data_IF_463418745531
#
_entry.id   IF_463418745531
#
_cell.length_a   1.000
_cell.length_b   1.000
_cell.length_c   1.000
_cell.angle_alpha   90.00
_cell.angle_beta   90.00
_cell.angle_gamma   90.00
#
_symmetry.space_group_name_H-M   'P 1'
#
loop_
_entity.id
_entity.type
_entity.pdbx_description
1 polymer ?
#
# COMPACT_ATOMS: atom_id res chain seq x y z
N UNK A 1 -3.65 6.22 -4.16
CA UNK A 1 -5.14 6.06 -3.68
C UNK A 1 -6.37 4.98 -3.52
N UNK A 2 -5.97 3.69 -4.54
CA UNK A 2 -6.43 2.45 -3.71
C UNK A 2 -6.32 2.07 -2.70
N UNK A 3 -4.85 1.87 -2.06
CA UNK A 3 -4.38 1.69 -1.17
C UNK A 3 -5.11 2.79 0.08
N UNK A 4 -5.14 3.80 0.00
CA UNK A 4 -5.75 4.72 1.08
C UNK A 4 -7.70 4.03 1.05
N UNK A 5 -7.92 3.83 0.06
CA UNK A 5 -9.42 3.24 0.45
C UNK A 5 -9.11 2.16 1.23
N UNK A 6 -8.03 1.06 0.57
CA UNK A 6 -7.83 0.03 1.40
C UNK A 6 -7.89 0.10 3.15
N UNK A 7 -6.81 1.32 3.17
CA UNK A 7 -6.35 1.80 4.82
C UNK A 7 -7.61 1.76 5.34
N UNK A 8 -8.56 3.05 4.73
CA UNK A 8 -9.69 3.18 5.23
C UNK A 8 -10.83 2.43 5.29
N UNK A 9 -11.01 1.67 4.45
CA UNK A 9 -12.02 0.46 4.89
C UNK A 9 -11.47 -0.62 6.05
N UNK A 10 -10.09 -0.71 6.26
CA UNK A 10 -9.54 -1.55 7.40
C UNK A 10 -9.70 -1.60 8.27
N UNK A 11 -9.36 0.03 8.85
CA UNK A 11 -9.60 0.79 10.38
C UNK A 11 -11.40 0.66 9.93
N UNK A 12 -12.20 0.81 9.64
CA UNK A 12 -13.49 0.42 9.72
C UNK A 12 -14.16 -0.85 9.83
N UNK A 13 -13.76 -2.01 8.94
CA UNK A 13 -14.42 -3.15 9.12
C UNK A 13 -13.57 -4.00 10.06
N UNK A 14 -12.14 -3.74 10.43
CA UNK A 14 -10.81 -4.88 10.81
C UNK A 14 -10.85 -3.81 12.05
N UNK A 15 -10.68 -2.52 12.22
CA UNK A 15 -10.36 -1.94 13.78
C UNK A 15 -8.61 -1.33 13.44
N UNK A 16 -8.17 -0.82 14.40
CA UNK A 16 -6.60 -0.21 14.60
C UNK A 16 -5.97 -1.33 14.97
N UNK A 17 -6.68 -2.26 15.83
CA UNK A 17 -5.43 -3.35 16.59
C UNK A 17 -4.59 -3.94 15.75
N UNK A 18 -4.82 -4.57 14.48
CA UNK A 18 -4.36 -5.42 13.73
C UNK A 18 -4.49 -4.96 12.36
N UNK A 19 -3.03 -4.31 12.12
CA UNK A 19 -2.94 -3.85 10.47
C UNK A 19 -3.32 -4.58 9.51
N UNK A 20 -3.13 -4.45 7.87
CA UNK A 20 -3.04 -5.57 7.20
C UNK A 20 -2.06 -6.60 6.82
N UNK A 21 -0.76 -5.66 6.96
CA UNK A 21 0.63 -6.30 7.18
C UNK A 21 0.81 -7.40 8.00
N UNK A 22 0.31 -7.11 9.30
CA UNK A 22 0.52 -8.08 10.24
C UNK A 22 -1.04 -9.08 10.12
N UNK A 23 -1.69 -9.08 9.96
CA UNK A 23 -2.94 -10.21 9.64
C UNK A 23 -2.08 -11.06 8.61
N UNK A 24 -1.72 -10.27 7.78
CA UNK A 24 -0.80 -11.26 6.03
C UNK A 24 0.05 -12.05 6.81
N UNK A 25 1.02 -11.87 7.95
CA UNK A 25 1.76 -12.32 8.61
C UNK A 25 1.04 -13.49 9.63
N UNK A 26 -0.07 -13.15 10.09
CA UNK A 26 -0.80 -14.09 11.35
C UNK A 26 -0.92 -14.86 10.13
N UNK A 27 -2.03 -14.66 8.76
CA UNK A 27 -2.64 -15.27 7.77
C UNK A 27 -1.10 -16.70 7.19
N UNK A 28 -0.30 -15.92 7.19
CA UNK A 28 0.83 -16.73 6.63
C UNK A 28 0.79 -17.78 7.16
N UNK A 29 1.26 -17.37 8.66
CA UNK A 29 1.53 -18.95 9.77
C UNK A 29 0.12 -19.55 10.12
N UNK A 30 -0.98 -19.04 9.90
CA UNK A 30 -2.25 -20.03 10.06
C UNK A 30 -2.35 -21.22 8.71
N UNK A 31 -1.53 -20.69 7.70
CA UNK A 31 -1.71 -21.88 6.78
C UNK A 31 -0.06 -22.50 6.47
N UNK A 32 0.67 -21.71 7.37
CA UNK A 32 2.12 -22.76 7.15
C UNK A 32 2.98 -22.76 8.63
N UNK A 33 2.18 -23.27 9.88
CA UNK A 33 2.67 -23.33 11.25
C UNK A 33 4.48 -23.92 11.11
N UNK A 34 4.90 -23.33 11.54
CA UNK A 34 6.67 -23.78 11.70
C UNK A 34 7.19 -23.28 10.75
N UNK A 35 6.82 -22.14 9.83
CA UNK A 35 7.52 -21.42 8.64
C UNK A 35 8.80 -21.17 9.13
N UNK A 36 9.59 -20.75 8.35
CA UNK A 36 10.77 -19.72 8.92
C UNK A 36 10.40 -18.56 8.46
N UNK A 37 11.01 -16.89 9.32
CA UNK A 37 10.71 -15.93 9.45
C UNK A 37 11.19 -15.35 7.53
N UNK A 38 11.54 -15.90 6.52
CA UNK A 38 11.98 -15.91 5.33
C UNK A 38 10.68 -16.32 4.55
N UNK A 39 10.23 -17.33 4.52
CA UNK A 39 9.05 -18.18 4.28
C UNK A 39 7.96 -17.02 4.27
N UNK A 40 7.67 -16.74 5.69
CA UNK A 40 6.79 -16.06 6.06
C UNK A 40 6.89 -14.92 5.47
N UNK A 41 7.78 -13.94 5.57
CA UNK A 41 8.13 -12.68 4.56
C UNK A 41 7.83 -12.90 2.82
N UNK A 42 8.15 -14.12 2.46
CA UNK A 42 8.05 -13.80 0.78
C UNK A 42 5.99 -14.13 0.98
N UNK A 43 5.33 -15.02 2.00
CA UNK A 43 4.04 -15.44 2.05
C UNK A 43 3.37 -13.70 2.05
N UNK A 44 3.71 -12.92 3.29
CA UNK A 44 3.59 -12.00 3.69
C UNK A 44 3.66 -10.53 2.60
N UNK A 45 4.40 -11.08 1.32
CA UNK A 45 5.06 -9.76 1.00
C UNK A 45 5.73 -8.63 1.43
N UNK A 46 6.73 -9.34 2.81
CA UNK A 46 6.89 -8.30 3.45
C UNK A 46 9.14 -8.56 2.94
N UNK A 47 9.68 -7.46 3.12
CA UNK A 47 10.76 -7.24 3.04
C UNK A 47 11.94 -8.12 4.32
N UNK A 48 13.11 -8.10 4.42
CA UNK A 48 13.66 -9.26 5.59
C UNK A 48 13.73 -7.91 6.57
N UNK A 49 14.08 -6.89 6.70
CA UNK A 49 13.85 -5.73 7.47
C UNK A 49 12.24 -5.59 8.18
N UNK A 50 11.08 -4.89 7.42
CA UNK A 50 10.40 -4.98 7.62
C UNK A 50 9.79 -6.16 8.31
N UNK A 51 9.88 -7.58 8.41
CA UNK A 51 9.32 -8.66 8.26
C UNK A 51 10.04 -9.12 9.56
N UNK A 52 11.42 -8.60 10.19
CA UNK A 52 12.27 -8.36 11.39
C UNK A 52 11.05 -7.56 12.15
N UNK A 53 10.91 -6.68 11.93
CA UNK A 53 10.49 -5.45 13.06
C UNK A 53 8.72 -5.87 13.36
N UNK A 54 8.17 -6.91 12.17
CA UNK A 54 7.01 -7.06 12.41
C UNK A 54 7.04 -8.11 13.61
N UNK A 55 7.65 -8.94 12.96
CA UNK A 55 8.19 -10.17 13.95
C UNK A 55 8.23 -9.59 15.47
N UNK A 56 9.07 -9.19 15.50
CA UNK A 56 9.43 -8.32 17.02
C UNK A 56 7.94 -7.82 17.36
N UNK A 57 7.53 -7.47 16.64
CA UNK A 57 6.27 -6.25 17.55
C UNK A 57 5.30 -7.77 18.11
N UNK A 58 5.11 -8.36 16.76
CA UNK A 58 4.22 -9.60 17.36
C UNK A 58 4.12 -10.63 18.53
N UNK A 59 5.78 -10.70 18.23
CA UNK A 59 5.99 -11.81 19.45
C UNK A 59 5.95 -10.94 20.94
N UNK A 60 5.96 -9.63 20.67
CA UNK A 60 6.03 -8.49 22.19
C UNK A 60 4.19 -8.74 22.24
N UNK A 61 3.54 -8.85 21.39
CA UNK A 61 2.31 -8.75 21.64
C UNK A 61 1.37 -9.97 21.81
N UNK A 62 2.33 -10.79 21.81
CA UNK A 62 2.03 -12.50 22.07
C UNK A 62 1.18 -13.30 21.44
N UNK A 63 1.13 -13.02 19.95
CA UNK A 63 0.01 -13.18 18.97
C UNK A 63 1.17 -14.07 18.09
N UNK A 64 2.55 -14.29 17.99
CA UNK A 64 3.87 -15.34 17.77
C UNK A 64 4.39 -15.50 18.25
N UNK A 65 4.70 -17.39 17.98
CA UNK A 65 5.58 -17.93 18.90
C UNK A 65 6.93 -17.84 18.06
N UNK A 66 7.90 -17.82 18.98
CA UNK A 66 9.43 -18.33 17.88
C UNK A 66 10.30 -19.24 18.82
N UNK A 67 10.62 -19.91 18.12
CA UNK A 67 11.53 -21.28 18.54
C UNK A 67 11.98 -21.62 17.66
N UNK A 68 13.94 -22.11 18.13
CA UNK A 68 14.74 -22.69 17.36
C UNK A 68 14.28 -23.62 16.71
N UNK A 69 14.97 -23.73 15.33
CA UNK A 69 15.09 -25.02 14.52
C UNK A 69 15.60 -25.88 15.07
N UNK A 70 14.95 -27.36 15.76
CA UNK A 70 16.27 -28.43 16.23
C UNK A 70 16.79 -28.81 15.40
N UNK A 71 16.61 -28.85 14.46
CA UNK A 71 17.75 -29.80 13.28
C UNK A 71 18.42 -28.37 12.39
N UNK A 72 18.35 -27.13 12.68
CA UNK A 72 19.54 -25.76 12.07
C UNK A 72 18.83 -24.95 13.68
N UNK A 73 19.75 -24.83 14.25
CA UNK A 73 20.09 -23.66 15.46
C UNK A 73 19.74 -22.66 14.76
N UNK A 74 20.66 -21.99 13.24
CA UNK A 74 20.30 -20.69 12.83
C UNK A 74 18.96 -20.36 12.24
N UNK A 75 18.32 -21.15 12.09
CA UNK A 75 16.78 -20.73 12.16
C UNK A 75 15.91 -20.66 13.14
N UNK A 76 14.86 -20.05 13.08
CA UNK A 76 13.66 -19.35 13.52
C UNK A 76 13.22 -19.41 12.97
N UNK A 77 12.01 -20.18 13.67
CA UNK A 77 10.73 -20.88 12.95
C UNK A 77 9.61 -20.15 14.15
N UNK A 78 8.64 -19.77 13.14
CA UNK A 78 7.28 -18.85 13.66
C UNK A 78 6.37 -19.79 13.70
N UNK A 79 5.04 -19.58 14.46
CA UNK A 79 3.55 -20.10 14.73
C UNK A 79 3.07 -19.57 15.46
N UNK A 80 1.17 -19.40 15.25
CA UNK A 80 0.54 -18.66 16.11
C UNK A 80 0.39 -19.18 17.01
N UNK A 81 0.33 -18.10 18.31
CA UNK A 81 -0.03 -18.58 19.67
C UNK A 81 -1.66 -18.53 19.98
N UNK A 82 -1.95 -18.81 20.60
CA UNK A 82 -3.59 -18.77 20.75
C UNK A 82 -4.24 -18.00 20.54
N UNK A 83 -3.54 -16.65 21.25
CA UNK A 83 -4.25 -15.03 20.93
C UNK A 83 -4.03 -14.68 19.32
N UNK A 84 -2.82 -15.03 19.12
CA UNK A 84 -2.50 -14.91 17.44
C UNK A 84 -3.62 -15.46 16.14
N UNK A 85 -4.17 -16.75 17.02
CA UNK A 85 -5.08 -17.53 16.10
C UNK A 85 -6.60 -16.86 16.39
N UNK A 86 -6.25 -16.77 17.87
CA UNK A 86 -7.62 -15.80 17.91
C UNK A 86 -8.07 -14.72 17.06
N UNK A 87 -6.86 -13.92 16.87
CA UNK A 87 -7.42 -12.49 16.20
C UNK A 87 -7.15 -12.76 14.83
N UNK A 88 -6.94 -13.62 14.07
CA UNK A 88 -7.06 -14.01 12.61
C UNK A 88 -8.67 -14.30 12.45
N UNK A 89 -9.14 -15.51 13.27
CA UNK A 89 -10.09 -15.57 13.20
C UNK A 89 -11.28 -14.45 12.90
N UNK A 90 -11.00 -13.67 14.19
CA UNK A 90 -11.83 -12.13 14.33
C UNK A 90 -11.93 -11.24 13.46
N UNK A 91 -10.40 -10.95 12.88
CA UNK A 91 -10.52 -10.51 11.25
C UNK A 91 -11.26 -10.59 10.40
N UNK A 92 -11.18 -11.96 10.13
CA UNK A 92 -11.61 -12.66 8.97
C UNK A 92 -12.93 -12.26 8.49
N UNK A 93 -13.41 -12.05 9.60
CA UNK A 93 -15.20 -11.17 8.92
C UNK A 93 -14.72 -10.02 8.17
N UNK A 94 -14.19 -9.12 9.30
CA UNK A 94 -13.77 -7.84 8.55
C UNK A 94 -13.44 -7.58 7.44
N UNK A 95 -12.20 -8.38 6.96
CA UNK A 95 -11.23 -8.44 6.00
C UNK A 95 -12.07 -8.75 5.19
N UNK A 96 -13.23 -9.69 4.78
CA UNK A 96 -14.15 -10.04 4.14
C UNK A 96 -14.70 -8.91 3.52
N UNK A 97 -15.74 -8.34 4.60
CA UNK A 97 -16.08 -6.75 4.05
C UNK A 97 -15.43 -6.02 3.44
N UNK A 98 -14.10 -5.92 3.89
CA UNK A 98 -13.26 -4.75 3.25
C UNK A 98 -13.16 -5.24 1.60
N UNK A 99 -12.73 -6.55 1.44
CA UNK A 99 -12.40 -7.35 0.13
C UNK A 99 -14.03 -7.11 -1.02
N UNK A 100 -15.36 -7.23 0.10
CA UNK A 100 -16.40 -7.00 -0.80
C UNK A 100 -17.02 -5.87 -1.37
N UNK A 101 -16.74 -4.72 -0.16
CA UNK A 101 -16.81 -3.41 -0.82
C UNK A 101 -16.15 -2.95 -1.48
N UNK A 102 -14.47 -3.39 -1.36
CA UNK A 102 -13.91 -2.42 -2.57
C UNK A 102 -14.23 -3.08 -3.80
N UNK A 103 -14.73 -4.08 -4.26
CA UNK A 103 -15.11 -4.70 -5.70
C UNK A 103 -16.69 -4.19 -5.57
N UNK A 104 -17.11 -4.04 -4.29
CA UNK A 104 -19.03 -3.75 -5.11
C UNK A 104 -18.84 -2.61 -6.18
N UNK A 105 -18.23 -1.72 -6.56
CA UNK A 105 -18.28 -1.05 -7.92
C UNK A 105 -17.95 -1.56 -9.04
N UNK A 106 -17.46 -2.78 -9.04
CA UNK A 106 -17.03 -3.66 -10.38
C UNK A 106 -17.97 -4.84 -10.66
N UNK A 107 -18.21 -5.08 -11.79
CA UNK A 107 -18.71 -6.18 -12.51
C UNK A 107 -17.79 -7.27 -12.10
N UNK A 108 -18.32 -8.60 -12.13
CA UNK A 108 -17.64 -9.75 -11.94
C UNK A 108 -16.22 -9.93 -12.77
N UNK A 109 -16.62 -9.48 -14.08
CA UNK A 109 -15.86 -9.47 -15.36
C UNK A 109 -14.60 -8.64 -14.83
N UNK A 110 -15.17 -7.37 -14.48
CA UNK A 110 -14.02 -6.25 -14.06
C UNK A 110 -12.87 -6.84 -12.70
N UNK A 111 -13.94 -7.19 -11.83
CA UNK A 111 -13.02 -7.86 -10.64
C UNK A 111 -12.22 -9.14 -11.20
N UNK A 112 -12.57 -10.01 -12.24
CA UNK A 112 -11.38 -10.88 -12.67
C UNK A 112 -10.42 -10.18 -13.49
N UNK A 113 -10.68 -9.09 -14.17
CA UNK A 113 -9.70 -8.11 -15.18
C UNK A 113 -8.72 -7.78 -14.33
N UNK A 114 -9.29 -6.91 -13.07
CA UNK A 114 -8.17 -6.24 -12.11
C UNK A 114 -7.19 -7.17 -11.55
N UNK A 115 -7.57 -8.32 -10.86
CA UNK A 115 -7.22 -9.40 -10.45
C UNK A 115 -5.71 -9.48 -11.49
N UNK A 116 -6.17 -10.18 -12.59
CA UNK A 116 -5.09 -10.11 -13.77
C UNK A 116 -3.98 -9.08 -14.24
N UNK A 117 -4.51 -7.89 -13.85
CA UNK A 117 -3.98 -6.66 -13.81
C UNK A 117 -2.48 -6.77 -13.14
N UNK A 118 -3.10 -7.05 -11.55
CA UNK A 118 -2.67 -6.39 -10.47
C UNK A 118 -1.55 -7.32 -10.06
N UNK A 119 -1.91 -9.42 -10.94
CA UNK A 119 -0.79 -9.30 -10.39
C UNK A 119 0.31 -9.86 -11.97
N UNK A 120 -0.06 -9.18 -12.98
CA UNK A 120 1.01 -8.35 -13.73
C UNK A 120 1.99 -7.09 -13.04
N UNK A 121 1.03 -6.75 -12.76
CA UNK A 121 2.29 -5.74 -11.97
C UNK A 121 3.26 -5.79 -10.91
N UNK A 122 2.45 -6.88 -10.24
CA UNK A 122 2.75 -7.90 -9.13
C UNK A 122 4.33 -8.68 -9.80
N UNK A 123 4.27 -8.86 -11.06
CA UNK A 123 5.39 -10.01 -11.24
C UNK A 123 5.05 -10.96 -11.32
N UNK A 124 4.00 -11.53 -10.58
CA UNK A 124 3.86 -12.53 -10.73
C UNK A 124 3.95 -13.59 -11.43
N UNK A 125 4.25 -15.16 -11.64
CA UNK A 125 4.44 -16.14 -12.43
C UNK A 125 3.18 -16.03 -12.77
N UNK A 126 3.06 -16.73 -14.42
CA UNK A 126 1.90 -17.14 -14.74
C UNK A 126 0.82 -18.09 -14.55
N UNK A 127 1.76 -19.08 -13.98
CA UNK A 127 0.89 -20.45 -12.87
C UNK A 127 0.13 -20.01 -11.55
N UNK A 128 0.92 -18.73 -11.37
CA UNK A 128 0.13 -17.82 -9.87
C UNK A 128 -1.05 -17.13 -10.51
N UNK A 129 -0.91 -16.42 -11.62
CA UNK A 129 -1.70 -15.43 -11.69
C UNK A 129 -2.94 -17.14 -12.30
N UNK A 130 -3.19 -17.91 -13.24
CA UNK A 130 -3.71 -18.43 -13.06
C UNK A 130 -4.59 -19.47 -11.83
N UNK A 131 -4.11 -19.97 -11.29
CA UNK A 131 -4.21 -20.44 -9.97
C UNK A 131 -5.11 -19.25 -8.89
N UNK A 132 -4.89 -18.10 -9.33
CA UNK A 132 -5.59 -16.37 -8.42
C UNK A 132 -6.80 -16.91 -9.41
N UNK A 133 -7.57 -16.93 -10.31
CA UNK A 133 -8.53 -16.96 -11.47
C UNK A 133 -9.46 -17.86 -11.30
N UNK A 134 -8.80 -19.42 -11.77
CA UNK A 134 -8.81 -20.51 -12.18
C UNK A 134 -10.43 -21.74 -11.14
N UNK A 135 -9.81 -21.33 -10.28
CA UNK A 135 -10.15 -22.70 -9.08
C UNK A 135 -11.52 -22.33 -7.92
N UNK A 136 -11.91 -21.28 -8.51
CA UNK A 136 -13.16 -20.38 -7.68
C UNK A 136 -13.02 -18.74 -8.03
N UNK A 137 -13.74 -18.15 -9.03
CA UNK A 137 -13.35 -17.00 -9.15
C UNK A 137 -13.39 -16.15 -8.28
N UNK A 138 -14.66 -16.01 -7.30
CA UNK A 138 -14.39 -14.56 -7.16
C UNK A 138 -14.35 -14.53 -5.57
N UNK A 139 -14.14 -15.52 -4.49
CA UNK A 139 -13.91 -15.61 -3.33
C UNK A 139 -12.64 -15.72 -3.26
N UNK A 140 -11.70 -16.58 -3.96
CA UNK A 140 -10.09 -16.37 -4.24
C UNK A 140 -9.44 -14.73 -4.59
N UNK A 141 -9.93 -14.53 -5.93
CA UNK A 141 -9.85 -13.02 -6.16
C UNK A 141 -9.75 -12.13 -5.56
N UNK A 142 -11.31 -12.02 -4.55
CA UNK A 142 -11.16 -10.97 -3.63
C UNK A 142 -10.03 -11.11 -2.66
N UNK A 143 -9.65 -12.24 -2.25
CA UNK A 143 -8.69 -13.05 -0.74
C UNK A 143 -7.59 -12.43 -1.80
N UNK A 144 -7.18 -12.35 -2.69
CA UNK A 144 -6.00 -12.25 -3.51
C UNK A 144 -5.56 -10.91 -3.55
N UNK A 145 -6.75 -9.60 -3.43
CA UNK A 145 -6.20 -8.13 -4.22
C UNK A 145 -5.52 -7.28 -2.95
N UNK A 146 -5.69 -7.97 -1.71
CA UNK A 146 -5.00 -7.42 -0.42
C UNK A 146 -3.19 -7.71 -0.90
N UNK A 147 -3.21 -8.71 -1.25
CA UNK A 147 -1.93 -9.52 -1.28
C UNK A 147 -0.66 -8.58 -2.46
N UNK A 148 -1.75 -8.48 -3.70
CA UNK A 148 -1.37 -8.21 -5.01
C UNK A 148 -1.19 -7.14 -4.60
N UNK A 149 -2.24 -5.49 -3.76
CA UNK A 149 -2.10 -4.48 -3.56
C UNK A 149 -0.73 -4.66 -3.01
N UNK A 150 -0.14 -5.25 -1.98
CA UNK A 150 0.84 -5.41 -1.14
C UNK A 150 2.60 -5.42 -2.09
N UNK A 151 2.15 -6.73 -2.98
CA UNK A 151 3.50 -6.99 -3.64
C UNK A 151 3.36 -5.81 -4.54
N UNK A 152 2.65 -5.61 -5.66
CA UNK A 152 2.20 -4.13 -6.37
C UNK A 152 3.54 -2.79 -5.95
N UNK A 153 2.69 -2.42 -4.43
CA UNK A 153 3.54 -1.16 -3.77
C UNK A 153 5.11 -1.71 -3.51
N UNK A 154 6.15 -3.17 -3.55
CA UNK A 154 6.91 -3.45 -2.65
C UNK A 154 7.26 -3.23 -4.21
N UNK A 155 6.99 -3.53 -5.66
CA UNK A 155 7.21 -3.47 -6.59
C UNK A 155 7.88 -2.05 -6.83
N UNK A 156 6.98 -1.16 -6.72
CA UNK A 156 7.10 0.55 -6.62
C UNK A 156 7.90 0.56 -5.96
N UNK A 157 8.20 0.34 -4.66
CA UNK A 157 8.70 1.14 -3.60
C UNK A 157 10.51 0.67 -4.12
N UNK A 158 10.41 -0.83 -4.85
CA UNK A 158 11.83 -0.96 -5.00
C UNK A 158 12.64 0.28 -6.48
N UNK A 159 11.75 0.24 -7.70
CA UNK A 159 11.85 0.98 -8.30
C UNK A 159 12.18 2.22 -8.29
N UNK A 160 11.43 3.00 -7.14
CA UNK A 160 11.52 4.19 -6.47
C UNK A 160 13.13 4.44 -5.98
N UNK A 161 12.96 3.55 -5.58
CA UNK A 161 14.80 3.57 -4.26
C UNK A 161 15.33 3.12 -5.40
N UNK A 162 15.66 2.58 -6.51
CA UNK A 162 16.39 3.11 -7.75
C UNK A 162 16.29 3.66 -8.92
N UNK A 163 15.36 4.11 -9.01
CA UNK A 163 15.21 5.67 -9.89
C UNK A 163 15.23 7.03 -9.53
N UNK A 164 14.24 7.00 -8.48
CA UNK A 164 14.54 8.70 -7.99
C UNK A 164 15.16 8.65 -6.39
N UNK A 165 15.23 7.52 -5.73
CA UNK A 165 16.49 7.68 -4.69
C UNK A 165 15.41 7.53 -3.32
N UNK A 166 16.48 8.16 -2.01
CA UNK A 166 15.90 8.29 -0.82
C UNK A 166 15.56 9.33 -0.49
N UNK A 167 16.50 10.88 -1.39
CA UNK A 167 15.91 11.99 -0.57
C UNK A 167 14.65 12.28 -0.79
N UNK A 168 13.80 11.76 -1.80
CA UNK A 168 12.13 12.13 -1.88
C UNK A 168 11.12 10.80 -1.86
N UNK A 169 10.27 10.53 -0.96
CA UNK A 169 9.80 9.35 -0.96
C UNK A 169 8.52 9.62 -1.69
N UNK A 170 7.63 8.47 -1.91
CA UNK A 170 6.91 8.99 -3.27
C UNK A 170 5.26 9.36 -2.70
N UNK A 171 5.08 9.52 -1.84
CA UNK A 171 4.06 10.49 -1.15
C UNK A 171 4.43 11.88 -0.91
N UNK A 172 5.99 11.97 -0.27
CA UNK A 172 6.34 13.42 -0.20
C UNK A 172 6.03 14.09 -1.87
N UNK A 173 6.89 13.56 -2.59
CA UNK A 173 6.79 13.97 -4.13
C UNK A 173 5.09 14.37 -4.40
N UNK A 174 4.29 13.20 -4.28
CA UNK A 174 2.73 13.35 -4.32
C UNK A 174 2.40 14.91 -4.32
N UNK A 175 2.48 15.39 -3.01
CA UNK A 175 2.38 16.55 -2.07
C UNK A 175 3.41 17.73 -2.88
N UNK A 176 4.74 17.78 -3.34
CA UNK A 176 5.21 18.63 -3.75
C UNK A 176 4.44 18.72 -5.48
N UNK A 177 3.92 18.20 -6.19
CA UNK A 177 3.31 17.88 -7.39
C UNK A 177 2.13 18.37 -7.22
N UNK A 178 0.77 18.43 -6.41
CA UNK A 178 0.44 18.79 -5.70
C UNK A 178 0.22 20.46 -5.65
N UNK A 179 0.94 20.81 -4.75
CA UNK A 179 1.46 22.13 -4.78
C UNK A 179 1.97 22.91 -5.89
N UNK A 180 2.86 21.96 -6.91
CA UNK A 180 2.88 22.82 -8.13
C UNK A 180 1.64 22.80 -9.00
N UNK A 181 1.17 22.07 -9.21
CA UNK A 181 -0.53 22.01 -9.57
C UNK A 181 -1.19 23.16 -9.52
N UNK A 182 -1.15 23.22 -7.83
CA UNK A 182 -2.46 24.02 -7.22
C UNK A 182 -1.37 25.05 -6.30
N UNK A 183 -0.47 26.09 -6.76
CA UNK A 183 -0.16 26.94 -5.62
C UNK A 183 -1.29 27.77 -4.65
N UNK A 184 -0.71 27.81 -3.49
CA UNK A 184 -1.26 28.54 -2.25
C UNK A 184 -2.53 27.46 -2.02
N UNK A 185 -2.83 26.22 -2.32
CA UNK A 185 -4.04 25.25 -1.86
C UNK A 185 -3.58 25.43 -0.27
N UNK A 186 -4.94 25.00 0.36
CA UNK A 186 -4.94 24.58 1.54
C UNK A 186 -4.29 23.46 1.66
N UNK A 187 -4.01 22.80 3.32
CA UNK A 187 -3.70 21.41 3.55
C UNK A 187 -4.51 20.59 3.30
N UNK A 188 -5.94 20.90 3.11
CA UNK A 188 -7.12 19.88 2.72
C UNK A 188 -7.17 19.48 1.62
N UNK A 189 -7.00 20.19 0.45
CA UNK A 189 -6.85 20.28 -1.10
C UNK A 189 -5.75 19.47 -1.55
N UNK A 190 -4.31 20.01 -0.92
CA UNK A 190 -3.57 19.37 -0.63
C UNK A 190 -3.27 17.94 -0.81
N UNK A 191 -3.94 17.88 0.37
CA UNK A 191 -4.49 15.72 0.84
C UNK A 191 -5.15 15.34 -0.32
N UNK A 192 -6.14 16.11 -0.73
CA UNK A 192 -7.29 15.16 -1.33
C UNK A 192 -6.07 15.29 -2.34
N UNK A 193 -5.83 16.01 -3.11
CA UNK A 193 -4.94 15.88 -4.70
C UNK A 193 -3.94 14.72 -4.11
N UNK A 194 -3.00 14.94 -2.97
CA UNK A 194 -1.86 13.42 -2.70
C UNK A 194 -2.18 12.88 -2.38
N UNK A 195 -4.00 12.34 -1.74
CA UNK A 195 -4.85 11.43 -1.50
C UNK A 195 -3.86 11.04 0.14
N UNK A 196 -3.76 12.05 0.78
CA UNK A 196 -3.29 11.82 2.04
C UNK A 196 -4.34 11.65 2.89
N UNK A 197 -4.57 11.09 3.88
CA UNK A 197 -5.55 11.72 4.82
C UNK A 197 -4.82 12.33 5.81
N UNK A 198 -5.65 13.71 6.57
CA UNK A 198 -5.87 14.63 7.35
C UNK A 198 -4.24 14.58 8.32
N UNK A 199 -4.78 13.22 9.11
CA UNK A 199 -3.56 13.05 10.29
C UNK A 199 -1.97 12.95 9.73
N UNK A 200 -1.73 12.20 8.65
CA UNK A 200 -0.52 11.85 7.59
C UNK A 200 -0.12 13.42 6.69
N UNK A 201 -1.29 13.93 6.38
CA UNK A 201 -0.89 14.94 6.02
C UNK A 201 -0.61 16.12 6.71
N UNK A 202 -0.91 16.35 8.28
CA UNK A 202 -0.32 17.11 9.22
C UNK A 202 1.69 17.27 9.27
N UNK A 203 1.47 15.72 9.40
CA UNK A 203 2.89 14.86 9.85
C UNK A 203 3.92 15.62 8.77
N UNK A 204 3.21 15.15 7.23
CA UNK A 204 3.88 15.28 6.10
C UNK A 204 4.20 16.74 5.55
N UNK A 205 3.35 17.84 6.15
CA UNK A 205 3.83 19.12 6.02
C UNK A 205 4.90 19.52 7.10
N UNK A 206 4.57 19.30 7.78
CA UNK A 206 5.06 19.84 9.20
C UNK A 206 6.43 19.27 8.63
N UNK A 207 6.95 18.12 8.29
CA UNK A 207 8.25 17.25 7.72
C UNK A 207 8.88 18.07 6.46
N UNK A 208 8.24 18.55 5.43
CA UNK A 208 8.57 18.79 4.68
C UNK A 208 8.71 20.45 4.55
N UNK A 209 8.13 21.29 5.69
CA UNK A 209 8.43 22.86 5.91
C UNK A 209 9.37 22.93 6.79
N UNK A 210 9.88 21.93 7.86
CA UNK A 210 11.10 21.75 8.48
C UNK A 210 12.50 21.49 7.41
N UNK A 211 12.04 20.88 6.54
CA UNK A 211 13.36 20.12 5.22
C UNK A 211 13.25 21.52 4.10
N UNK A 212 12.49 22.99 4.62
CA UNK A 212 12.49 23.92 3.94
C UNK A 212 12.04 23.39 2.53
N UNK A 213 11.21 22.43 2.34
CA UNK A 213 10.81 22.54 0.89
C UNK A 213 9.52 23.17 0.38
N UNK A 214 8.72 23.33 1.01
CA UNK A 214 7.42 23.83 1.54
C UNK A 214 7.50 24.83 2.27
N UNK A 215 6.93 26.04 1.90
CA UNK A 215 6.30 27.57 2.82
C UNK A 215 4.92 27.08 3.46
N UNK A 216 5.03 27.54 4.51
CA UNK A 216 3.51 27.49 5.17
C UNK A 216 3.25 29.13 5.36
N UNK A 217 2.06 29.74 5.43
CA UNK A 217 1.73 30.68 5.28
C UNK A 217 -0.07 30.80 5.89
N UNK A 218 -0.61 31.63 6.91
CA UNK A 218 -1.87 31.90 7.16
C UNK A 218 -2.73 32.21 6.06
N UNK A 219 -3.97 32.17 6.07
CA UNK A 219 -4.87 32.81 5.05
C UNK A 219 -5.31 34.15 5.40
N UNK A 220 -4.53 35.37 3.98
CA UNK A 220 -5.09 36.70 5.10
C UNK A 220 -6.93 36.49 5.51
N UNK A 221 -7.47 35.89 4.87
CA UNK A 221 -8.91 36.19 4.79
C UNK A 221 -9.51 35.29 5.35
N UNK A 222 -9.01 34.17 5.93
CA UNK A 222 -9.20 32.78 7.19
C UNK A 222 -7.84 32.73 8.11
N UNK A 223 -7.70 33.42 8.80
CA UNK A 223 -6.70 33.16 9.60
C UNK A 223 -6.50 31.37 10.46
N UNK A 224 -7.60 30.53 9.74
CA UNK A 224 -7.87 29.46 10.69
C UNK A 224 -7.55 28.60 8.94
N UNK A 225 -7.07 28.86 8.02
CA UNK A 225 -6.37 27.91 7.01
C UNK A 225 -4.58 28.18 7.19
N UNK A 226 -4.04 27.17 6.48
CA UNK A 226 -3.10 27.36 6.44
C UNK A 226 -2.77 27.31 4.60
N UNK A 227 -2.18 28.23 4.26
CA UNK A 227 -1.72 28.25 2.61
C UNK A 227 0.01 27.70 2.32
N UNK A 228 -0.32 26.68 1.19
CA UNK A 228 0.85 25.70 1.13
C UNK A 228 1.70 26.33 -0.57
N UNK A 229 2.71 26.18 -0.32
CA UNK A 229 3.43 26.46 -1.47
C UNK A 229 4.66 26.07 -1.18
N UNK A 230 5.20 25.36 -2.98
CA UNK A 230 6.98 25.11 -2.42
C UNK A 230 7.92 26.28 -2.27
N UNK A 231 8.80 25.82 -1.56
CA UNK A 231 9.90 26.66 -1.82
C UNK A 231 10.75 26.77 -3.24
N UNK A 232 11.83 27.49 -3.70
CA UNK A 232 12.70 26.93 -4.76
C UNK A 232 13.28 25.85 -4.47
N UNK A 233 13.59 25.61 -3.47
CA UNK A 233 14.72 24.36 -3.33
C UNK A 233 13.37 22.84 -3.22
N UNK A 234 12.20 22.87 -3.08
CA UNK A 234 11.06 22.31 -2.97
C UNK A 234 11.05 21.73 -4.85
N UNK A 235 10.67 22.82 -5.02
CA UNK A 235 10.66 23.02 -7.02
C UNK A 235 11.76 22.82 -7.62
N UNK A 236 13.05 22.73 -7.37
CA UNK A 236 14.54 22.31 -7.83
C UNK A 236 14.37 20.59 -7.49
N UNK A 237 14.23 20.16 -6.65
CA UNK A 237 13.82 19.05 -5.75
C UNK A 237 12.68 17.75 -6.73
N UNK A 238 11.45 18.75 -6.83
CA UNK A 238 10.29 18.39 -7.44
C UNK A 238 10.83 17.95 -9.24
N UNK A 239 10.93 18.97 -9.90
CA UNK A 239 12.20 18.96 -11.18
C UNK A 239 13.02 17.80 -11.45
N UNK A 240 13.73 17.95 -10.83
CA UNK A 240 15.01 16.53 -10.38
C UNK A 240 14.50 15.03 -10.81
N UNK A 241 13.67 15.13 -9.37
CA UNK A 241 12.68 13.80 -9.22
C UNK A 241 11.86 13.12 -10.95
N UNK A 242 11.80 14.67 -11.17
CA UNK A 242 10.42 14.01 -12.46
C UNK A 242 11.10 12.74 -13.58
N UNK A 243 12.29 13.01 -14.13
CA UNK A 243 12.52 11.88 -14.77
C UNK A 243 12.74 10.63 -14.31
N UNK A 244 13.21 10.73 -12.57
CA UNK A 244 13.06 9.14 -12.18
C UNK A 244 12.02 8.77 -12.03
N UNK A 245 10.91 9.33 -11.99
CA UNK A 245 9.22 8.76 -11.43
C UNK A 245 8.69 8.84 -12.75
N UNK A 246 9.18 9.63 -13.84
CA UNK A 246 8.15 9.03 -15.16
C UNK A 246 8.86 7.34 -15.50
N UNK A 247 10.54 7.34 -15.13
CA UNK A 247 10.90 5.95 -15.55
C UNK A 247 10.39 4.74 -14.20
N UNK A 248 9.92 5.14 -13.04
CA UNK A 248 9.07 4.28 -12.18
C UNK A 248 7.94 3.86 -12.38
N UNK A 249 7.41 4.88 -13.09
CA UNK A 249 5.59 4.29 -13.98
C UNK A 249 6.06 4.01 -14.94
N UNK A 250 6.30 4.09 -16.00
CA UNK A 250 6.96 3.26 -17.32
C UNK A 250 7.49 1.85 -17.12
N UNK A 251 8.26 1.40 -16.06
CA UNK A 251 8.62 0.11 -15.53
C UNK A 251 8.02 -0.63 -15.03
N UNK A 252 6.59 0.44 -14.21
CA UNK A 252 5.42 -0.55 -13.66
C UNK A 252 4.58 -0.99 -14.06
N UNK A 253 4.28 -0.32 -15.35
CA UNK A 253 3.05 -0.48 -16.72
C UNK A 253 4.03 -1.50 -17.19
N UNK A 254 5.12 -1.18 -17.63
CA UNK A 254 5.91 -2.29 -18.62
C UNK A 254 5.48 -3.73 -18.82
N UNK A 255 4.70 -4.78 -17.61
CA UNK A 255 4.16 -6.16 -17.75
C UNK A 255 2.45 -5.99 -18.54
N UNK A 256 2.49 -4.83 -18.82
CA UNK A 256 1.12 -4.41 -19.45
C UNK A 256 1.06 -3.84 -20.74
N UNK A 257 -0.09 -4.44 -21.66
CA UNK A 257 -0.38 -4.30 -22.43
C UNK A 257 -0.79 -3.06 -22.98
N UNK A 258 -1.23 -1.68 -24.03
CA UNK A 258 -1.12 -0.70 -23.94
C UNK A 258 -3.34 -0.47 -23.78
N UNK A 259 -3.84 -1.94 -24.23
CA UNK A 259 -5.12 -1.28 -23.26
C UNK A 259 -5.11 -1.84 -21.96
N UNK A 260 -4.36 -2.66 -21.49
CA UNK A 260 -4.69 -2.89 -19.98
C UNK A 260 -3.61 -1.70 -19.10
N UNK A 261 -2.64 -0.87 -19.27
CA UNK A 261 -2.39 0.08 -19.18
C UNK A 261 -3.81 1.40 -18.93
N UNK A 262 -4.55 1.53 -20.04
CA UNK A 262 -5.95 2.12 -19.61
C UNK A 262 -6.64 1.87 -18.30
N UNK A 263 -6.82 0.48 -18.95
CA UNK A 263 -7.98 0.32 -18.37
C UNK A 263 -8.04 -0.29 -16.95
N UNK A 264 -6.66 -0.40 -16.13
CA UNK A 264 -5.81 -0.53 -14.69
C UNK A 264 -6.46 1.15 -14.02
N UNK A 265 -6.08 1.97 -14.60
CA UNK A 265 -6.34 3.55 -14.27
C UNK A 265 -7.67 3.17 -14.32
N UNK A 266 -8.76 2.64 -14.77
CA UNK A 266 -9.90 2.78 -14.82
C UNK A 266 -11.12 2.29 -13.79
N UNK A 267 -10.83 0.69 -13.32
CA UNK A 267 -10.78 -0.15 -12.84
C UNK A 267 -10.30 0.23 -10.88
N UNK A 268 -9.39 0.86 -10.89
CA UNK A 268 -8.70 1.30 -10.01
C UNK A 268 -9.80 2.37 -9.45
N UNK A 269 -9.86 3.44 -10.35
CA UNK A 269 -10.53 4.70 -10.23
C UNK A 269 -12.35 3.94 -10.11
N UNK A 270 -12.62 3.11 -10.21
CA UNK A 270 -14.12 2.50 -9.63
C UNK A 270 -13.79 2.02 -8.12
N UNK A 271 -13.03 1.11 -8.24
CA UNK A 271 -12.42 0.25 -6.84
C UNK A 271 -12.81 1.53 -5.77
N UNK A 272 -11.30 2.76 -6.34
CA UNK A 272 -11.75 3.91 -5.19
C UNK A 272 -12.56 4.65 -5.46
N UNK A 273 -13.66 3.94 -5.90
CA UNK A 273 -14.89 5.04 -6.04
C UNK A 273 -14.67 6.46 -6.06
N UNK A 274 -13.76 7.17 -6.92
CA UNK A 274 -13.66 8.09 -7.84
C UNK A 274 -14.71 8.50 -8.95
N UNK A 275 -14.79 9.79 -8.91
CA UNK A 275 -15.31 9.90 -10.20
C UNK A 275 -14.93 9.86 -11.20
N UNK A 276 -15.10 9.79 -12.68
CA UNK A 276 -14.42 9.59 -13.73
C UNK A 276 -13.99 11.07 -14.04
N UNK A 277 -12.67 11.28 -14.11
CA UNK A 277 -12.08 12.37 -14.72
C UNK A 277 -13.34 13.17 -16.26
N UNK A 278 -14.12 13.85 -16.01
CA UNK A 278 -14.91 14.73 -16.95
C UNK A 278 -13.55 14.96 -18.44
#
# INVERSE_FOLDING_TARGET
MTQQVHTRLWSEHVGAELTAPQFAVLLALALEPGADQRTVGERASLDKATMAEMVARLVRRGLVLRRRDPADGRRKLLALSQNGAQAVREATGGVVRVQRTLFEPLSSDEQLELVRVLAKIARLEPAAVAALTDTRPLLDAQRAVGYLIRVGQQVHTKLWSEHVGSELTAPQFAVLDALETEPGADQRTVGELASLDKATMAEMVSRLVRRGLVLRRRDPSDGRRNLLSLSPTGQELLHSAAAGVAQVERLLLEPLEPAEQQRVLVLLGKAARLAPEA
#
